data_IF_344429269702
#
_entry.id   IF_344429269702
#
_cell.length_a   1.000
_cell.length_b   1.000
_cell.length_c   1.000
_cell.angle_alpha   90.00
_cell.angle_beta   90.00
_cell.angle_gamma   90.00
#
_symmetry.space_group_name_H-M   'P 1'
#
loop_
_entity.id
_entity.type
_entity.pdbx_description
1 polymer ?
#
# COMPACT_ATOMS: atom_id res chain seq x y z
N UNK A 1 6.51 2.44 -15.16
CA UNK A 1 7.48 2.82 -13.87
C UNK A 1 8.20 1.72 -13.59
N UNK A 2 9.66 1.31 -14.37
CA UNK A 2 10.47 0.50 -13.44
C UNK A 2 10.74 0.56 -12.02
N UNK A 3 10.95 2.05 -11.73
CA UNK A 3 11.67 2.05 -10.50
C UNK A 3 11.08 1.69 -8.98
N UNK A 4 9.15 1.50 -9.00
CA UNK A 4 8.83 0.71 -8.09
C UNK A 4 7.53 -0.15 -8.26
N UNK A 5 8.65 -0.90 -8.90
CA UNK A 5 7.54 -2.10 -9.68
C UNK A 5 7.63 -3.45 -7.96
N UNK A 6 8.70 -3.41 -7.23
CA UNK A 6 8.30 -4.13 -6.16
C UNK A 6 7.46 -3.31 -5.13
N UNK A 7 7.31 -2.17 -4.70
CA UNK A 7 6.70 -1.10 -4.11
C UNK A 7 4.75 -2.23 -4.58
N UNK A 8 4.65 -1.40 -5.99
CA UNK A 8 3.67 -2.04 -6.49
C UNK A 8 3.15 -3.52 -6.44
N UNK A 9 4.03 -4.47 -6.30
CA UNK A 9 4.14 -5.55 -6.42
C UNK A 9 3.60 -5.99 -5.24
N UNK A 10 4.36 -5.26 -3.93
CA UNK A 10 4.11 -5.88 -2.92
C UNK A 10 2.81 -5.07 -2.56
N UNK A 11 1.91 -3.71 -2.67
CA UNK A 11 0.84 -2.89 -2.85
C UNK A 11 -0.20 -3.91 -3.42
N UNK A 12 -0.18 -4.64 -4.60
CA UNK A 12 -1.11 -5.30 -5.63
C UNK A 12 -1.11 -7.11 -4.31
N UNK A 13 -0.29 -7.54 -3.84
CA UNK A 13 -0.39 -8.80 -3.16
C UNK A 13 -1.08 -8.35 -1.72
N UNK A 14 -0.73 -6.91 -0.81
CA UNK A 14 -1.42 -6.89 0.07
C UNK A 14 -2.64 -6.28 -0.17
N UNK A 15 -3.79 -6.18 -1.44
CA UNK A 15 -4.97 -5.93 -2.00
C UNK A 15 -5.10 -4.54 -1.84
N UNK A 16 -4.55 -3.72 -2.02
CA UNK A 16 -4.21 -2.14 -1.61
C UNK A 16 -3.81 -1.57 -3.15
N UNK A 17 -3.68 -2.22 -4.04
CA UNK A 17 -3.63 -1.28 -5.44
C UNK A 17 -3.99 -2.39 -6.44
N UNK A 18 -5.10 -2.53 -6.98
CA UNK A 18 -5.23 -3.36 -8.18
C UNK A 18 -4.48 -3.28 -9.50
N UNK A 19 -3.96 -4.03 -9.71
CA UNK A 19 -3.03 -4.14 -11.32
C UNK A 19 -4.15 -3.68 -12.32
N UNK A 20 -2.80 -3.06 -13.40
CA UNK A 20 -3.39 -2.68 -14.05
C UNK A 20 -3.56 -3.25 -15.23
N UNK A 21 -3.13 -4.23 -15.49
CA UNK A 21 -3.08 -5.57 -16.38
C UNK A 21 -4.62 -5.68 -16.73
N UNK A 22 -5.36 -5.41 -15.66
CA UNK A 22 -7.30 -6.40 -15.92
C UNK A 22 -7.98 -5.38 -16.36
N UNK A 23 -8.37 -5.77 -17.41
CA UNK A 23 -8.86 -5.11 -18.73
C UNK A 23 -10.86 -5.88 -18.29
N UNK A 24 -10.87 -7.22 -17.53
CA UNK A 24 -12.22 -7.67 -17.77
C UNK A 24 -12.98 -7.20 -16.49
N UNK A 25 -14.44 -7.16 -16.34
CA UNK A 25 -15.03 -6.55 -15.40
C UNK A 25 -15.09 -7.97 -14.00
N UNK A 26 -15.19 -9.20 -14.09
CA UNK A 26 -14.81 -9.81 -13.30
C UNK A 26 -13.96 -9.99 -12.66
N UNK A 27 -13.08 -10.05 -12.77
CA UNK A 27 -11.80 -9.89 -12.34
C UNK A 27 -11.35 -8.71 -11.36
N UNK A 28 -11.78 -7.34 -11.71
CA UNK A 28 -12.28 -6.38 -10.86
C UNK A 28 -12.49 -6.85 -9.73
N UNK A 29 -14.06 -7.16 -9.66
CA UNK A 29 -15.02 -7.83 -8.20
C UNK A 29 -14.52 -8.86 -7.70
N UNK A 30 -13.31 -9.77 -8.47
CA UNK A 30 -12.96 -10.49 -7.53
C UNK A 30 -11.97 -9.89 -7.16
N UNK A 31 -11.18 -8.99 -7.54
CA UNK A 31 -10.08 -8.21 -6.81
C UNK A 31 -10.29 -7.78 -5.29
N UNK A 32 -11.83 -6.66 -5.80
CA UNK A 32 -12.36 -6.29 -4.50
C UNK A 32 -13.21 -6.94 -3.40
N UNK A 33 -13.47 -8.01 -3.67
CA UNK A 33 -13.92 -9.32 -2.99
C UNK A 33 -12.93 -9.53 -1.78
N UNK A 34 -11.10 -9.37 -2.97
CA UNK A 34 -10.29 -9.84 -1.97
C UNK A 34 -9.96 -8.72 -1.15
N UNK A 35 -9.94 -7.44 -1.97
CA UNK A 35 -9.64 -6.22 -0.82
C UNK A 35 -10.60 -6.52 0.16
N UNK A 36 -11.59 -6.41 0.23
CA UNK A 36 -12.42 -6.48 1.29
C UNK A 36 -12.59 -7.45 2.53
N UNK A 37 -11.71 -8.89 1.87
CA UNK A 37 -11.38 -9.99 3.16
C UNK A 37 -10.06 -9.48 3.67
N UNK A 38 -8.99 -9.37 2.94
CA UNK A 38 -7.56 -8.49 3.46
C UNK A 38 -8.10 -7.15 4.66
N UNK A 39 -8.90 -6.61 4.47
CA UNK A 39 -9.18 -5.39 5.48
C UNK A 39 -10.32 -6.00 6.78
N UNK A 40 -11.01 -7.26 6.24
CA UNK A 40 -11.61 -7.43 7.25
C UNK A 40 -10.92 -8.26 8.52
N UNK A 41 -9.56 -8.96 7.78
CA UNK A 41 -9.12 -9.92 8.54
C UNK A 41 -7.90 -8.40 9.34
N UNK A 42 -7.45 -7.64 8.66
CA UNK A 42 -6.56 -6.50 9.26
C UNK A 42 -7.31 -6.08 10.51
N UNK A 43 -8.54 -5.42 10.43
CA UNK A 43 -9.73 -5.14 11.24
C UNK A 43 -9.82 -6.26 12.31
N UNK A 44 -9.48 -6.83 12.16
CA UNK A 44 -10.04 -8.28 13.07
C UNK A 44 -8.61 -8.51 14.17
N UNK A 45 -6.95 -8.59 13.09
CA UNK A 45 -6.24 -8.62 14.17
C UNK A 45 -6.06 -7.62 15.20
N UNK A 46 -6.46 -5.94 14.72
CA UNK A 46 -5.84 -4.70 15.51
C UNK A 46 -7.28 -5.06 16.56
N UNK A 47 -8.10 -5.45 16.71
CA UNK A 47 -8.76 -5.72 17.94
C UNK A 47 -8.54 -6.63 18.34
N UNK A 48 -8.11 -7.79 18.00
CA UNK A 48 -7.72 -8.53 19.10
C UNK A 48 -6.44 -7.59 19.74
N UNK A 49 -5.49 -7.05 19.03
CA UNK A 49 -4.36 -6.05 20.02
C UNK A 49 -5.00 -5.46 20.84
N UNK A 50 -6.38 -4.05 20.69
CA UNK A 50 -6.73 -3.78 21.72
C UNK A 50 -7.55 -4.45 22.87
N UNK A 51 -8.13 -5.95 22.66
CA UNK A 51 -8.30 -6.59 23.36
C UNK A 51 -7.29 -7.16 24.42
N UNK A 52 -6.44 -7.47 24.05
CA UNK A 52 -4.97 -7.65 24.52
C UNK A 52 -4.50 -6.76 25.60
N UNK A 53 -4.66 -5.44 24.94
CA UNK A 53 -3.75 -4.16 25.61
C UNK A 53 -5.05 -4.01 26.90
N UNK A 54 -6.41 -4.39 26.87
CA UNK A 54 -7.34 -3.85 27.36
C UNK A 54 -7.33 -5.52 28.88
N UNK A 55 -7.23 -6.52 28.63
CA UNK A 55 -7.89 -7.45 29.60
C UNK A 55 -6.21 -8.10 29.95
N UNK A 56 -5.16 -8.39 29.38
CA UNK A 56 -3.91 -9.27 29.56
C UNK A 56 -2.89 -8.57 30.16
N UNK A 57 -2.98 -7.09 29.95
CA UNK A 57 -1.84 -6.44 30.52
C UNK A 57 -1.94 -6.35 32.50
N UNK A 58 -0.56 -6.73 33.14
CA UNK A 58 -1.11 -6.82 34.41
C UNK A 58 0.12 -5.38 35.22
N UNK A 59 0.87 -4.95 34.36
CA UNK A 59 1.78 -3.70 34.73
C UNK A 59 2.43 -3.17 33.82
N UNK A 60 2.84 -1.80 34.11
CA UNK A 60 3.34 -1.00 33.51
C UNK A 60 4.16 -0.88 32.58
N UNK A 61 5.09 -1.65 32.41
CA UNK A 61 6.12 -2.01 31.31
C UNK A 61 5.29 -2.89 30.20
N UNK A 62 4.79 -4.26 30.89
CA UNK A 62 3.59 -4.71 29.61
C UNK A 62 2.32 -3.96 28.67
N UNK A 63 2.12 -2.53 29.74
CA UNK A 63 1.18 -1.81 29.15
C UNK A 63 1.93 -0.96 27.96
N UNK A 64 2.69 -0.55 28.67
CA UNK A 64 4.06 0.41 27.44
C UNK A 64 3.88 -0.63 25.82
N UNK A 65 4.95 -1.69 26.13
CA UNK A 65 4.70 -2.39 24.81
C UNK A 65 3.78 -2.65 24.14
N UNK A 66 2.58 -3.31 24.89
CA UNK A 66 1.55 -3.61 24.18
C UNK A 66 0.71 -2.14 23.29
N UNK A 67 0.85 -1.04 24.02
CA UNK A 67 0.32 -0.05 23.35
C UNK A 67 1.31 0.25 21.87
N UNK A 68 2.51 0.10 22.71
CA UNK A 68 3.50 0.57 21.08
C UNK A 68 2.95 -0.18 19.68
N UNK A 69 2.93 -1.33 20.21
CA UNK A 69 2.58 -2.56 18.96
C UNK A 69 0.88 -2.18 18.48
N UNK A 70 0.04 -2.25 19.19
CA UNK A 70 -1.47 -1.61 18.66
C UNK A 70 -1.15 -0.46 18.20
N UNK A 71 -0.59 0.49 18.68
CA UNK A 71 -0.42 2.08 17.86
C UNK A 71 0.17 2.22 16.71
N UNK A 72 1.24 1.09 16.32
CA UNK A 72 2.10 1.02 15.32
C UNK A 72 1.42 -0.01 14.03
N UNK A 73 0.64 -0.80 14.70
CA UNK A 73 -0.48 -1.42 13.54
C UNK A 73 -2.05 -0.72 13.21
N UNK A 74 -2.20 -0.10 14.09
CA UNK A 74 -3.64 0.96 14.23
C UNK A 74 -3.07 2.14 12.68
N UNK A 75 -1.62 2.46 12.89
CA UNK A 75 -0.76 3.58 12.27
C UNK A 75 -1.36 3.21 10.84
N UNK A 76 -0.73 1.67 10.90
CA UNK A 76 -0.44 0.83 9.38
C UNK A 76 -1.94 0.88 8.68
N UNK A 77 -3.16 0.32 9.62
CA UNK A 77 -4.36 0.36 9.38
C UNK A 77 -5.06 1.76 8.27
N UNK A 78 -4.38 2.90 9.38
CA UNK A 78 -4.91 4.15 8.35
C UNK A 78 -4.23 4.13 7.52
N UNK A 79 -2.86 4.07 7.10
CA UNK A 79 -2.16 4.07 5.65
C UNK A 79 -2.51 3.38 4.96
N UNK A 80 -3.21 1.62 5.37
CA UNK A 80 -3.89 0.97 4.16
C UNK A 80 -5.49 1.34 3.77
N UNK A 81 -6.00 2.35 4.74
CA UNK A 81 -7.43 3.10 4.63
C UNK A 81 -7.37 4.16 3.13
N UNK A 82 -6.28 5.26 3.81
CA UNK A 82 -6.04 6.18 3.11
C UNK A 82 -5.29 6.09 1.39
N UNK A 83 -4.39 4.62 1.16
CA UNK A 83 -4.17 4.06 0.41
C UNK A 83 -5.31 3.40 -0.46
N UNK A 84 -6.53 2.85 -0.13
CA UNK A 84 -7.49 2.56 -0.82
C UNK A 84 -8.63 3.31 -1.18
N UNK A 85 -8.54 4.88 -0.45
CA UNK A 85 -9.70 6.09 -0.86
C UNK A 85 -8.83 6.43 -2.27
N UNK A 86 -7.52 6.58 -1.85
CA UNK A 86 -6.94 7.82 -2.77
C UNK A 86 -6.46 6.89 -3.82
N UNK A 87 -6.13 5.55 -3.91
CA UNK A 87 -5.99 4.32 -5.16
C UNK A 87 -6.53 5.16 -6.39
N UNK A 88 -7.83 5.37 -7.09
CA UNK A 88 -8.11 6.18 -7.90
C UNK A 88 -6.91 7.29 -8.61
N UNK A 89 -6.52 7.94 -7.51
CA UNK A 89 -5.79 9.17 -7.94
C UNK A 89 -4.45 9.07 -7.72
N UNK A 90 -4.18 7.62 -7.15
CA UNK A 90 -2.76 7.17 -7.45
C UNK A 90 -2.38 6.89 -9.04
N UNK A 91 -3.37 6.13 -9.46
CA UNK A 91 -3.86 5.58 -10.62
C UNK A 91 -3.36 6.77 -11.69
N UNK A 92 -3.92 7.97 -11.49
CA UNK A 92 -4.19 8.87 -12.57
C UNK A 92 -3.26 9.56 -12.37
N UNK A 93 -2.40 9.96 -11.30
CA UNK A 93 -1.27 10.28 -11.06
C UNK A 93 0.52 9.53 -11.93
N UNK A 94 0.02 8.20 -11.78
CA UNK A 94 0.88 7.19 -12.36
C UNK A 94 0.50 7.86 -13.79
N UNK A 95 -0.43 7.89 -14.13
CA UNK A 95 -0.92 7.91 -15.73
C UNK A 95 -0.41 9.34 -16.28
N UNK A 96 -0.60 10.65 -15.45
CA UNK A 96 0.63 11.83 -15.72
C UNK A 96 2.28 11.64 -15.50
N UNK A 97 2.55 11.02 -14.96
CA UNK A 97 4.09 10.97 -15.13
C UNK A 97 4.49 10.07 -15.39
N UNK A 98 3.95 8.94 -16.86
CA UNK A 98 3.93 8.69 -17.94
C UNK A 98 3.58 8.85 -19.29
N UNK A 99 3.10 10.16 -19.61
CA UNK A 99 2.41 11.34 -20.58
C UNK A 99 3.50 12.41 -20.25
N UNK A 100 3.27 12.94 -21.72
CA UNK A 100 4.03 14.18 -21.75
C UNK A 100 3.27 15.22 -20.76
N UNK A 101 4.37 16.30 -20.26
CA UNK A 101 5.41 16.53 -20.33
C UNK A 101 6.18 15.47 -19.69
N UNK A 102 6.09 14.71 -18.71
CA UNK A 102 7.06 13.93 -17.97
C UNK A 102 7.78 12.85 -18.20
N UNK A 103 7.56 11.92 -19.45
CA UNK A 103 8.28 11.48 -20.46
C UNK A 103 9.76 11.73 -20.94
N UNK A 104 10.63 11.32 -20.66
CA UNK A 104 12.08 11.62 -21.32
C UNK A 104 11.77 11.79 -22.66
N UNK A 105 12.58 13.05 -23.33
CA UNK A 105 12.22 12.83 -25.20
C UNK A 105 13.39 13.25 -25.91
N UNK A 106 14.65 13.25 -24.89
CA UNK A 106 15.74 13.14 -25.53
C UNK A 106 17.01 11.63 -24.97
N UNK A 107 17.75 11.56 -25.59
CA UNK A 107 18.87 11.03 -25.15
C UNK A 107 19.69 10.87 -23.81
N UNK A 108 19.58 12.56 -23.96
CA UNK A 108 20.37 12.96 -22.52
C UNK A 108 19.27 12.41 -21.24
N UNK A 109 18.03 12.81 -21.52
CA UNK A 109 17.05 12.77 -20.89
C UNK A 109 16.65 10.92 -20.70
N UNK A 110 16.89 10.35 -21.18
CA UNK A 110 16.92 8.97 -21.11
C UNK A 110 18.12 8.08 -20.01
N UNK A 111 19.14 9.21 -20.35
CA UNK A 111 20.38 8.68 -19.54
C UNK A 111 20.33 9.33 -18.00
N UNK A 112 20.10 10.46 -17.77
CA UNK A 112 19.61 10.72 -16.50
C UNK A 112 18.75 9.73 -15.30
N UNK A 113 17.40 9.57 -16.61
CA UNK A 113 16.66 8.92 -15.64
C UNK A 113 17.14 6.96 -15.82
N UNK A 114 17.59 6.99 -16.75
CA UNK A 114 18.12 5.50 -16.11
C UNK A 114 18.94 5.05 -15.40
N UNK A 115 20.23 6.21 -15.08
CA UNK A 115 20.91 6.64 -14.11
C UNK A 115 20.33 6.67 -12.35
N UNK A 116 18.98 7.01 -12.20
CA UNK A 116 18.05 7.39 -11.38
C UNK A 116 17.37 5.99 -11.04
N UNK A 117 16.73 4.98 -11.91
CA UNK A 117 16.37 4.46 -11.86
C UNK A 117 17.10 3.16 -11.37
N UNK A 118 18.54 3.09 -11.86
CA UNK A 118 19.33 2.67 -10.73
C UNK A 118 19.53 2.11 -9.60
N UNK A 119 19.68 3.11 -9.12
CA UNK A 119 19.97 3.73 -7.35
C UNK A 119 18.40 3.33 -6.65
N UNK A 120 17.22 3.14 -7.04
CA UNK A 120 16.33 3.18 -6.14
C UNK A 120 15.86 1.57 -6.34
N UNK A 121 16.62 0.82 -7.36
CA UNK A 121 16.44 -0.90 -7.36
C UNK A 121 17.65 -1.42 -6.59
#
# INVERSE_FOLDING_TARGET
>A
MHTLRWTFALLTLTGLIRPSTWKYLWKRVLYDVYTIVVLLLLFSFETSLILDLVINVDNQDDFSENLYVTLVLFSSCCKALVLLIYRGNIEILMGVLLEKPFVPVNDEEIDIRTKFEERIE
#
